data_IF_854757505785
#
_entry.id   IF_854757505785
#
_cell.length_a   1.000
_cell.length_b   1.000
_cell.length_c   1.000
_cell.angle_alpha   90.00
_cell.angle_beta   90.00
_cell.angle_gamma   90.00
#
_symmetry.space_group_name_H-M   'P 1'
#
loop_
_entity.id
_entity.type
_entity.pdbx_description
1 polymer ?
#
# COMPACT_ATOMS: atom_id res chain seq x y z
N UNK A 1 -20.40 3.70 -25.29
CA UNK A 1 -19.81 3.53 -23.44
C UNK A 1 -18.35 4.32 -23.67
N UNK A 2 -18.61 5.49 -23.12
CA UNK A 2 -16.92 6.34 -22.79
C UNK A 2 -16.09 5.59 -22.30
N UNK A 3 -14.61 4.79 -22.50
CA UNK A 3 -14.27 4.55 -21.48
C UNK A 3 -14.20 4.76 -19.92
N UNK A 4 -14.41 6.02 -19.67
CA UNK A 4 -15.04 7.12 -18.27
C UNK A 4 -16.15 6.74 -18.00
N UNK A 5 -16.90 6.78 -18.60
CA UNK A 5 -18.13 6.00 -17.93
C UNK A 5 -17.98 4.31 -17.68
N UNK A 6 -17.07 3.65 -18.14
CA UNK A 6 -17.35 1.93 -17.99
C UNK A 6 -16.44 2.32 -16.23
N UNK A 7 -15.37 2.82 -16.95
CA UNK A 7 -14.67 2.93 -14.93
C UNK A 7 -15.02 3.81 -13.54
N UNK A 8 -15.98 4.47 -14.18
CA UNK A 8 -16.82 5.51 -13.28
C UNK A 8 -17.98 4.22 -12.50
N UNK A 9 -18.47 2.89 -13.85
CA UNK A 9 -19.49 2.17 -12.94
C UNK A 9 -18.47 1.01 -11.94
N UNK A 10 -17.27 0.50 -12.56
CA UNK A 10 -17.10 -0.24 -11.74
C UNK A 10 -15.92 0.15 -10.73
N UNK A 11 -15.51 0.87 -10.80
CA UNK A 11 -14.62 1.83 -9.44
C UNK A 11 -15.04 1.29 -7.87
N UNK A 12 -16.63 1.81 -7.52
CA UNK A 12 -17.04 1.67 -6.30
C UNK A 12 -16.75 -0.26 -5.98
N UNK A 13 -17.63 -0.86 -7.00
CA UNK A 13 -17.57 -2.14 -6.64
C UNK A 13 -15.98 -3.07 -6.71
N UNK A 14 -15.30 -2.61 -7.32
CA UNK A 14 -13.53 -2.65 -7.22
C UNK A 14 -13.32 -2.53 -5.69
N UNK A 15 -13.04 -1.76 -5.53
CA UNK A 15 -13.07 -1.04 -4.08
C UNK A 15 -13.47 -2.01 -2.71
N UNK A 16 -15.07 -2.08 -3.40
CA UNK A 16 -15.71 -2.95 -2.54
C UNK A 16 -14.89 -4.23 -2.14
N UNK A 17 -14.96 -5.48 -2.97
CA UNK A 17 -14.25 -6.38 -3.67
C UNK A 17 -13.08 -6.67 -2.82
N UNK A 18 -12.03 -5.37 -3.46
CA UNK A 18 -10.54 -5.08 -2.89
C UNK A 18 -10.91 -5.28 -1.25
N UNK A 19 -11.14 -4.36 -0.93
CA UNK A 19 -11.47 -4.36 0.76
C UNK A 19 -11.86 -6.05 1.05
N UNK A 20 -12.95 -6.40 0.84
CA UNK A 20 -13.26 -7.59 1.44
C UNK A 20 -12.25 -8.81 1.13
N UNK A 21 -10.97 -8.62 0.21
CA UNK A 21 -9.99 -9.55 0.28
C UNK A 21 -9.18 -9.26 0.94
N UNK A 22 -8.95 -7.84 1.62
CA UNK A 22 -7.82 -7.21 2.34
C UNK A 22 -8.07 -8.36 3.77
N UNK A 23 -9.40 -8.11 4.17
CA UNK A 23 -10.34 -8.31 5.36
C UNK A 23 -9.92 -10.40 5.08
N UNK A 24 -9.92 -10.94 4.05
CA UNK A 24 -10.00 -12.62 4.19
C UNK A 24 -8.35 -12.71 4.17
N UNK A 25 -7.51 -12.04 3.48
CA UNK A 25 -6.38 -12.01 4.27
C UNK A 25 -6.11 -11.51 5.15
N UNK A 26 -6.44 -10.91 6.20
CA UNK A 26 -6.64 -10.28 7.09
C UNK A 26 -6.94 -11.77 8.08
N UNK A 27 -8.12 -12.28 8.17
CA UNK A 27 -8.25 -13.33 8.84
C UNK A 27 -6.93 -14.56 8.35
N UNK A 28 -7.22 -14.83 7.35
CA UNK A 28 -6.40 -15.50 7.11
C UNK A 28 -4.48 -15.29 8.03
N UNK A 29 -3.99 -14.15 7.61
CA UNK A 29 -2.63 -14.07 8.39
C UNK A 29 -2.89 -14.22 10.05
N UNK A 30 -4.18 -14.07 10.83
CA UNK A 30 -4.80 -14.53 12.34
C UNK A 30 -4.43 -15.90 12.56
N UNK A 31 -4.68 -16.58 11.40
CA UNK A 31 -4.85 -18.79 10.91
C UNK A 31 -3.24 -18.81 11.09
N UNK A 32 -2.68 -18.39 10.37
CA UNK A 32 -1.26 -18.71 9.96
C UNK A 32 -0.21 -18.02 10.75
N UNK A 33 -0.28 -16.74 11.54
CA UNK A 33 0.30 -15.96 13.04
C UNK A 33 0.07 -17.06 14.02
N UNK A 34 -1.25 -18.27 14.63
CA UNK A 34 -1.51 -18.67 15.63
C UNK A 34 -0.93 -20.02 15.54
N UNK A 35 -1.00 -20.64 14.08
CA UNK A 35 0.21 -21.39 14.05
C UNK A 35 1.70 -21.07 13.99
N UNK A 36 2.15 -20.76 13.55
CA UNK A 36 3.76 -20.37 13.16
C UNK A 36 4.27 -19.30 14.10
N UNK A 37 4.17 -18.18 14.59
CA UNK A 37 3.96 -17.26 15.54
C UNK A 37 4.30 -16.26 14.81
N UNK A 38 5.18 -16.10 13.77
CA UNK A 38 5.99 -15.44 13.15
C UNK A 38 5.65 -14.02 12.94
N UNK A 39 6.39 -12.56 13.21
CA UNK A 39 6.46 -11.59 13.01
C UNK A 39 5.55 -10.89 11.90
N UNK A 40 5.99 -11.36 10.69
CA UNK A 40 5.79 -10.73 9.16
C UNK A 40 4.21 -11.37 9.00
N UNK A 41 2.83 -12.05 9.98
CA UNK A 41 1.78 -12.59 9.94
C UNK A 41 0.78 -11.11 10.59
N UNK A 42 2.10 -10.79 11.69
CA UNK A 42 1.54 -9.61 12.29
C UNK A 42 1.35 -8.33 11.37
N UNK A 43 2.89 -8.05 10.67
CA UNK A 43 3.09 -7.58 9.64
C UNK A 43 1.64 -6.87 8.58
N UNK A 44 1.88 -8.32 8.25
CA UNK A 44 0.30 -8.55 7.33
C UNK A 44 -0.78 -7.98 7.33
N UNK A 45 -1.49 -8.32 8.74
CA UNK A 45 -2.03 -8.10 9.22
C UNK A 45 -2.29 -6.58 9.41
N UNK A 46 -1.47 -5.49 10.15
CA UNK A 46 -1.65 -4.04 10.32
C UNK A 46 -1.39 -3.52 8.63
N UNK A 47 -0.83 -4.12 7.67
CA UNK A 47 -1.03 -3.81 6.20
C UNK A 47 -2.47 -3.89 5.96
N UNK A 48 -2.45 -4.70 6.14
CA UNK A 48 -4.59 -5.11 5.81
C UNK A 48 -5.30 -4.36 6.87
N UNK A 49 -4.75 -4.04 7.67
CA UNK A 49 -5.69 -3.03 8.54
C UNK A 49 -6.23 -1.40 7.87
N UNK A 50 -4.71 -1.42 7.32
CA UNK A 50 -4.48 0.36 6.94
C UNK A 50 -5.52 -0.06 5.71
N UNK A 51 -5.28 -0.77 4.47
CA UNK A 51 -5.72 -1.30 3.48
C UNK A 51 -7.29 -1.45 3.53
N UNK A 52 -8.13 -1.75 4.25
CA UNK A 52 -9.87 -1.95 5.22
C UNK A 52 -9.82 -0.37 5.45
N UNK A 53 -9.44 -0.07 6.04
CA UNK A 53 -9.22 2.17 6.31
C UNK A 53 -9.94 2.66 5.35
N UNK A 54 -8.55 2.23 4.54
CA UNK A 54 -8.42 3.09 2.97
C UNK A 54 -9.61 2.70 2.33
N UNK A 55 -10.21 1.41 1.96
CA UNK A 55 -11.33 1.15 1.49
C UNK A 55 -12.49 1.77 2.32
N UNK A 56 -12.87 1.46 3.36
CA UNK A 56 -13.66 1.84 3.98
C UNK A 56 -14.03 3.56 3.84
N UNK A 57 -13.01 4.30 3.72
CA UNK A 57 -13.28 5.75 3.51
C UNK A 57 -13.61 6.06 2.22
N UNK A 58 -13.30 5.20 1.16
CA UNK A 58 -12.86 5.63 -0.14
C UNK A 58 -14.68 5.32 -0.39
N UNK A 59 -15.39 4.03 0.07
CA UNK A 59 -16.88 3.90 -0.06
C UNK A 59 -18.15 4.79 0.46
N UNK A 60 -17.15 4.96 1.73
CA UNK A 60 -18.05 5.88 2.65
C UNK A 60 -17.68 7.62 2.16
N UNK A 61 -16.77 8.01 1.43
CA UNK A 61 -16.92 9.37 1.41
C UNK A 61 -17.47 10.59 0.83
N UNK A 62 -18.23 9.84 -0.23
CA UNK A 62 -19.72 10.51 -0.97
C UNK A 62 -20.78 10.89 0.08
N UNK A 63 -20.87 10.19 0.85
CA UNK A 63 -22.00 10.32 2.62
C UNK A 63 -21.43 11.37 3.55
N UNK A 64 -20.01 11.52 3.29
CA UNK A 64 -19.25 12.23 4.37
C UNK A 64 -19.09 13.63 4.34
N UNK A 65 -19.41 14.97 5.55
CA UNK A 65 -19.23 16.30 5.49
C UNK A 65 -18.11 16.17 4.91
N UNK A 66 -17.65 17.51 4.22
CA UNK A 66 -16.00 17.65 3.45
C UNK A 66 -14.89 17.79 4.92
N UNK A 67 -15.12 18.30 5.94
CA UNK A 67 -14.48 17.93 7.22
C UNK A 67 -14.11 17.08 7.61
N UNK A 68 -15.24 15.95 7.89
CA UNK A 68 -14.87 14.30 8.37
C UNK A 68 -14.31 14.05 6.84
N UNK A 69 -14.43 14.33 5.62
CA UNK A 69 -13.72 13.69 4.93
C UNK A 69 -12.40 13.77 5.08
N UNK A 70 -12.10 15.29 5.13
CA UNK A 70 -10.73 15.95 5.56
C UNK A 70 -9.89 15.45 5.94
N UNK A 71 -10.31 15.24 7.49
CA UNK A 71 -9.56 14.35 9.00
C UNK A 71 -9.50 12.74 8.66
N UNK A 72 -10.41 12.18 8.25
CA UNK A 72 -10.33 10.47 8.04
C UNK A 72 -9.27 10.85 6.96
N UNK A 73 -9.14 11.38 5.62
CA UNK A 73 -7.97 11.65 4.94
C UNK A 73 -6.34 11.40 4.89
N UNK A 74 -6.87 12.76 6.15
CA UNK A 74 -5.45 13.11 7.00
C UNK A 74 -4.32 11.28 7.80
N UNK A 75 -5.72 10.62 7.90
CA UNK A 75 -5.26 9.80 9.33
C UNK A 75 -4.96 8.50 7.84
N UNK A 76 -5.57 8.61 7.05
CA UNK A 76 -4.94 7.51 5.87
C UNK A 76 -3.44 7.88 5.49
N UNK A 77 -3.33 9.18 5.45
CA UNK A 77 -2.06 9.61 5.02
C UNK A 77 -0.40 9.14 6.20
N UNK A 78 -1.31 9.19 7.29
CA UNK A 78 -0.54 9.31 8.54
C UNK A 78 -0.28 7.01 8.19
N UNK A 79 -1.09 6.50 8.07
CA UNK A 79 -1.20 5.33 7.78
C UNK A 79 -0.40 5.11 6.87
N UNK A 80 -0.38 5.37 5.47
CA UNK A 80 0.23 5.28 4.82
C UNK A 80 1.88 6.05 4.49
N UNK A 81 2.16 6.67 5.65
CA UNK A 81 3.64 6.87 5.57
C UNK A 81 3.76 6.17 6.53
N UNK A 82 3.13 5.27 7.92
CA UNK A 82 3.99 4.08 8.41
C UNK A 82 3.98 3.07 8.00
N UNK A 83 2.79 2.77 7.09
CA UNK A 83 2.76 1.31 6.21
C UNK A 83 3.66 1.22 4.96
N UNK A 84 3.81 1.86 4.89
CA UNK A 84 4.72 1.72 2.87
C UNK A 84 6.26 1.52 3.62
N UNK A 85 6.64 2.18 4.49
CA UNK A 85 8.27 1.58 4.91
C UNK A 85 8.22 0.23 5.56
N UNK A 86 7.36 -0.38 5.83
CA UNK A 86 7.18 -1.91 7.05
C UNK A 86 7.55 -3.14 5.55
N UNK A 87 7.16 -2.41 4.08
CA UNK A 87 7.45 -3.45 3.23
C UNK A 87 9.21 -3.49 3.03
N UNK A 88 9.94 -2.43 3.59
CA UNK A 88 11.65 -2.75 3.70
C UNK A 88 11.56 -3.72 5.23
N UNK A 89 10.91 -3.50 6.58
CA UNK A 89 11.35 -4.92 6.95
C UNK A 89 10.64 -6.37 6.18
N UNK A 90 9.37 -6.04 5.49
CA UNK A 90 9.13 -7.43 5.09
C UNK A 90 10.60 -8.32 3.90
N UNK A 91 10.61 -7.20 3.72
CA UNK A 91 12.26 -8.01 2.89
C UNK A 91 13.38 -8.27 3.65
N UNK A 92 13.49 -7.69 4.98
CA UNK A 92 14.82 -8.44 5.96
C UNK A 92 14.24 -9.74 6.09
N UNK A 93 12.72 -9.83 6.67
CA UNK A 93 12.35 -11.58 6.95
C UNK A 93 12.54 -12.22 5.82
N UNK A 94 12.11 -12.04 4.55
CA UNK A 94 12.18 -12.54 3.10
C UNK A 94 13.43 -13.13 2.48
N UNK A 95 14.37 -12.38 2.77
CA UNK A 95 15.90 -12.47 2.81
C UNK A 95 16.80 -13.19 3.54
N UNK A 96 15.79 -13.43 5.28
CA UNK A 96 16.23 -14.50 6.03
C UNK A 96 17.21 -13.85 6.69
N UNK A 97 17.46 -12.34 6.81
CA UNK A 97 18.85 -11.73 7.45
C UNK A 97 19.16 -11.93 8.84
N UNK A 98 20.54 -12.32 8.77
CA UNK A 98 21.12 -12.67 10.80
C UNK A 98 20.37 -10.98 11.42
N UNK A 99 20.03 -11.48 12.70
CA UNK A 99 19.87 -10.67 13.99
C UNK A 99 20.31 -9.53 13.42
N UNK A 100 22.06 -9.03 13.52
CA UNK A 100 22.47 -7.97 13.08
C UNK A 100 22.25 -7.42 11.97
N UNK A 101 21.93 -7.62 10.52
CA UNK A 101 21.30 -7.15 9.76
C UNK A 101 19.85 -7.00 9.53
N UNK A 102 19.49 -8.00 10.14
CA UNK A 102 17.52 -7.43 10.40
C UNK A 102 17.07 -6.43 11.20
N UNK A 103 18.08 -5.85 12.56
CA UNK A 103 18.05 -5.14 13.15
C UNK A 103 18.17 -3.54 12.63
N UNK A 104 19.76 -3.93 11.71
CA UNK A 104 19.81 -2.55 10.57
C UNK A 104 18.14 -2.08 9.73
N UNK A 105 17.84 -3.55 9.50
CA UNK A 105 16.31 -3.00 8.30
C UNK A 105 15.56 -3.09 9.25
N UNK A 106 15.25 -2.52 10.37
CA UNK A 106 14.38 -2.33 11.54
C UNK A 106 14.63 -0.74 11.54
N UNK A 107 16.13 -0.27 11.68
CA UNK A 107 16.63 1.11 11.96
C UNK A 107 16.14 1.76 10.53
N UNK A 108 16.70 0.85 9.80
CA UNK A 108 15.88 1.66 7.83
C UNK A 108 14.43 1.98 8.70
N UNK A 109 13.58 1.05 8.31
CA UNK A 109 12.26 1.19 8.29
C UNK A 109 11.62 2.16 9.19
N UNK A 110 12.22 2.49 10.83
CA UNK A 110 11.44 3.37 11.59
C UNK A 110 11.95 4.49 11.17
N UNK A 111 13.17 4.87 10.77
CA UNK A 111 13.59 5.94 10.12
C UNK A 111 13.02 6.85 9.32
N UNK A 112 12.43 5.73 7.82
CA UNK A 112 11.19 5.99 6.78
C UNK A 112 9.99 6.38 7.51
N UNK A 113 9.40 5.49 8.49
CA UNK A 113 7.86 5.64 9.29
C UNK A 113 8.14 7.40 9.67
N UNK A 114 9.00 7.44 10.38
CA UNK A 114 9.28 8.97 10.95
C UNK A 114 9.56 10.02 9.98
N UNK A 115 9.84 10.21 8.93
CA UNK A 115 10.05 10.67 7.88
C UNK A 115 8.81 10.97 6.42
N UNK A 116 7.97 9.53 6.90
CA UNK A 116 6.70 9.46 6.13
C UNK A 116 5.62 10.01 7.35
N UNK A 117 5.87 10.10 8.52
CA UNK A 117 5.26 10.63 9.55
C UNK A 117 4.94 12.28 9.10
N UNK A 118 5.81 12.58 9.20
CA UNK A 118 6.35 14.46 8.96
C UNK A 118 5.70 15.01 7.57
N UNK A 119 6.30 13.62 7.01
CA UNK A 119 5.24 14.08 5.25
C UNK A 119 3.85 14.27 5.24
N UNK A 120 3.18 13.32 5.94
CA UNK A 120 1.81 13.01 6.34
C UNK A 120 1.18 14.30 7.29
N UNK A 121 1.47 14.76 8.42
CA UNK A 121 1.45 15.83 9.71
C UNK A 121 1.58 17.39 8.57
N UNK A 122 2.75 17.56 7.14
CA UNK A 122 2.91 18.69 6.75
C UNK A 122 1.76 18.29 5.17
N UNK A 123 1.27 17.41 5.06
CA UNK A 123 0.09 17.46 3.78
C UNK A 123 -0.87 18.29 3.85
N UNK A 124 -1.20 19.50 3.47
CA UNK A 124 -2.69 19.84 3.15
C UNK A 124 -3.40 19.67 1.97
N UNK A 125 -4.69 18.72 2.70
CA UNK A 125 -5.56 18.33 1.87
C UNK A 125 -6.74 19.31 1.37
N UNK A 126 -7.10 18.76 0.46
CA UNK A 126 -7.85 19.65 -0.64
C UNK A 126 -8.83 18.47 -0.97
N UNK A 127 -9.81 18.77 -1.60
CA UNK A 127 -11.05 17.80 -1.94
C UNK A 127 -11.10 17.51 -3.37
N UNK A 128 -10.88 16.74 -3.99
CA UNK A 128 -10.55 16.19 -5.35
C UNK A 128 -12.10 15.87 -6.07
N UNK A 129 -12.15 16.32 -7.57
CA UNK A 129 -13.20 15.79 -8.07
C UNK A 129 -14.01 14.52 -8.00
N UNK A 130 -15.24 14.15 -7.79
CA UNK A 130 -15.78 12.90 -7.45
C UNK A 130 -15.78 12.20 -9.04
N UNK A 131 -15.01 11.30 -8.46
CA UNK A 131 -15.18 9.86 -9.41
C UNK A 131 -16.37 8.85 -9.57
N UNK A 132 -16.98 8.94 -10.09
CA UNK A 132 -18.14 8.17 -10.33
C UNK A 132 -18.57 8.58 -8.92
N UNK A 133 -18.94 7.49 -8.24
CA UNK A 133 -19.96 7.47 -6.90
C UNK A 133 -18.35 7.46 -5.32
N UNK A 134 -17.00 7.46 -6.10
CA UNK A 134 -16.10 8.12 -5.17
C UNK A 134 -15.97 9.37 -4.84
N UNK A 135 -15.63 10.22 -3.67
CA UNK A 135 -15.62 11.18 -3.34
C UNK A 135 -14.52 10.80 -2.24
N UNK A 136 -12.98 11.61 -2.43
CA UNK A 136 -11.79 11.59 -1.67
C UNK A 136 -11.07 13.06 -1.94
N UNK A 137 -10.31 13.26 -0.51
CA UNK A 137 -9.19 14.58 -0.58
C UNK A 137 -7.80 13.69 -0.99
N UNK A 138 -7.36 14.45 -1.85
CA UNK A 138 -5.83 14.62 -2.57
C UNK A 138 -4.96 15.36 -1.95
N UNK A 139 -3.59 15.14 -1.96
CA UNK A 139 -2.70 16.81 -2.03
C UNK A 139 -2.85 17.68 -2.39
N UNK A 140 -3.20 18.75 -1.52
CA UNK A 140 -3.34 20.18 -2.05
C UNK A 140 -1.96 20.98 -2.72
N UNK A 141 -2.08 21.46 -3.99
CA UNK A 141 -0.96 22.49 -4.54
C UNK A 141 0.12 22.92 -3.93
N UNK A 142 -0.28 23.36 -2.64
CA UNK A 142 0.30 24.69 -1.56
C UNK A 142 1.26 23.87 -0.07
N UNK A 143 1.04 22.08 -0.61
CA UNK A 143 1.94 21.63 0.30
C UNK A 143 3.01 21.42 -0.21
N UNK A 144 4.46 21.45 0.79
CA UNK A 144 5.58 21.65 0.26
C UNK A 144 6.33 20.50 -0.47
N UNK A 145 7.39 20.82 -1.47
CA UNK A 145 7.65 20.20 -2.30
C UNK A 145 8.04 18.71 -1.87
N UNK A 146 8.81 19.20 -0.93
CA UNK A 146 9.72 17.74 -0.22
C UNK A 146 8.64 16.68 0.19
N UNK A 147 7.54 17.63 1.14
CA UNK A 147 6.58 16.04 1.59
C UNK A 147 5.96 15.30 0.45
N UNK A 148 5.96 15.88 -1.25
CA UNK A 148 5.73 15.14 -2.14
C UNK A 148 6.76 13.88 -2.80
N UNK A 149 8.07 14.60 -2.43
CA UNK A 149 9.72 14.06 -2.66
C UNK A 149 9.93 12.66 -1.91
N UNK A 150 9.50 13.40 -0.34
CA UNK A 150 9.65 12.04 0.69
C UNK A 150 8.22 10.80 0.67
N UNK A 151 7.38 11.22 -0.16
CA UNK A 151 6.42 10.10 -0.24
C UNK A 151 6.63 9.39 -1.73
N UNK A 152 6.97 10.27 -2.65
CA UNK A 152 7.41 9.39 -3.88
C UNK A 152 9.06 8.70 -3.66
N UNK A 153 9.59 8.91 -2.90
CA UNK A 153 11.17 8.12 -2.34
C UNK A 153 10.27 7.24 -1.59
N UNK A 154 9.92 6.86 -0.73
CA UNK A 154 8.95 5.98 -0.20
C UNK A 154 8.74 4.89 -0.75
N UNK A 155 7.51 5.58 -1.41
CA UNK A 155 6.27 4.60 -2.25
C UNK A 155 7.56 3.80 -3.10
N UNK A 156 8.22 4.40 -4.29
CA UNK A 156 9.11 3.69 -5.60
C UNK A 156 10.40 3.21 -4.69
N UNK A 157 10.74 3.66 -3.61
CA UNK A 157 12.27 2.84 -2.82
C UNK A 157 11.77 1.70 -2.38
N UNK A 158 10.75 1.66 -1.53
CA UNK A 158 10.32 0.30 -0.77
C UNK A 158 10.02 -0.56 -1.84
N UNK A 159 9.22 -0.61 -2.95
CA UNK A 159 8.82 -1.20 -4.32
C UNK A 159 10.26 -1.68 -4.84
N UNK A 160 10.83 -0.88 -5.20
CA UNK A 160 12.11 -1.31 -5.37
C UNK A 160 13.24 -2.26 -5.06
N UNK A 161 13.03 -1.78 -3.98
CA UNK A 161 14.09 -2.71 -2.43
C UNK A 161 13.56 -3.91 -2.52
N UNK A 162 11.73 -4.43 -2.44
CA UNK A 162 11.30 -5.44 -2.65
C UNK A 162 11.88 -6.50 -3.83
N UNK A 163 11.42 -5.04 -5.08
CA UNK A 163 11.71 -6.09 -6.43
C UNK A 163 12.85 -6.95 -6.22
N UNK A 164 14.22 -6.27 -5.89
CA UNK A 164 15.64 -6.41 -5.81
C UNK A 164 15.89 -7.54 -4.85
N UNK A 165 15.07 -7.67 -3.86
CA UNK A 165 15.04 -8.96 -3.12
C UNK A 165 14.08 -10.23 -3.78
N UNK A 166 13.51 -9.74 -4.29
CA UNK A 166 12.50 -10.75 -5.03
C UNK A 166 13.12 -11.17 -6.50
N UNK A 167 14.46 -10.87 -6.86
CA UNK A 167 15.05 -11.43 -8.28
C UNK A 167 16.03 -11.81 -7.37
N UNK A 168 16.78 -11.60 -6.27
CA UNK A 168 17.83 -12.21 -5.55
C UNK A 168 17.41 -13.23 -5.06
N UNK A 169 15.61 -13.83 -4.51
CA UNK A 169 15.00 -14.91 -4.03
C UNK A 169 14.92 -15.66 -5.19
N UNK A 170 14.50 -15.61 -7.03
CA UNK A 170 14.37 -16.32 -7.52
C UNK A 170 15.34 -17.08 -8.36
N UNK A 171 16.59 -16.25 -8.07
CA UNK A 171 17.77 -17.04 -8.62
C UNK A 171 18.14 -17.56 -7.73
N UNK A 172 18.28 -17.25 -6.39
CA UNK A 172 19.19 -18.13 -5.47
C UNK A 172 17.91 -19.45 -4.56
N UNK A 173 16.46 -19.21 -4.67
CA UNK A 173 15.89 -20.05 -3.89
C UNK A 173 14.84 -20.32 -5.08
N UNK A 174 14.71 -20.12 -6.67
CA UNK A 174 13.67 -20.48 -7.40
C UNK A 174 12.33 -19.76 -7.24
N UNK A 175 12.23 -18.78 -6.25
CA UNK A 175 10.69 -18.10 -5.22
C UNK A 175 10.67 -16.92 -6.09
N UNK A 176 9.62 -16.78 -7.04
CA UNK A 176 8.72 -15.94 -7.67
C UNK A 176 8.13 -15.21 -6.94
N UNK A 177 7.18 -15.53 -5.60
CA UNK A 177 5.79 -14.89 -5.27
C UNK A 177 6.46 -13.30 -4.92
N UNK A 178 7.56 -13.39 -3.97
CA UNK A 178 7.78 -12.22 -3.52
C UNK A 178 8.50 -11.09 -5.01
N UNK A 179 8.88 -11.64 -5.36
CA UNK A 179 9.47 -10.57 -6.69
C UNK A 179 7.83 -10.37 -7.76
N UNK A 180 6.80 -11.07 -7.75
CA UNK A 180 5.42 -10.57 -8.43
C UNK A 180 5.33 -9.61 -7.63
N UNK A 181 5.36 -9.68 -6.02
CA UNK A 181 4.29 -8.80 -4.99
C UNK A 181 4.87 -6.80 -5.77
N UNK A 182 5.99 -7.15 -5.85
CA UNK A 182 6.90 -5.89 -6.00
C UNK A 182 5.96 -5.50 -7.16
N UNK A 183 6.65 -6.39 -8.63
CA UNK A 183 6.51 -6.41 -9.44
C UNK A 183 5.14 -5.40 -9.86
N UNK A 184 4.30 -6.35 -9.39
CA UNK A 184 2.60 -5.94 -9.96
C UNK A 184 2.33 -4.34 -8.96
N UNK A 185 3.01 -4.43 -7.99
CA UNK A 185 2.45 -3.11 -7.49
C UNK A 185 2.86 -1.69 -8.37
N UNK A 186 4.70 -1.91 -8.78
CA UNK A 186 5.53 -1.22 -9.62
C UNK A 186 4.69 -0.82 -10.83
N UNK A 187 4.19 -2.18 -11.68
CA UNK A 187 3.59 -1.89 -13.19
C UNK A 187 2.02 -0.54 -13.11
N UNK A 188 1.43 -1.68 -11.52
CA UNK A 188 -0.15 -0.47 -11.79
C UNK A 188 0.29 0.28 -11.27
N UNK A 189 1.74 1.09 -10.26
CA UNK A 189 1.74 2.38 -9.78
C UNK A 189 2.12 3.26 -11.09
N UNK A 190 3.14 2.78 -12.16
CA UNK A 190 3.38 3.51 -13.04
C UNK A 190 2.65 3.47 -14.16
N UNK A 191 2.12 2.52 -14.79
CA UNK A 191 0.95 2.83 -15.43
C UNK A 191 -0.58 4.14 -15.55
N UNK A 192 -0.50 4.31 -13.93
CA UNK A 192 -1.71 5.19 -13.70
C UNK A 192 -1.03 6.74 -14.11
N UNK A 193 0.27 6.90 -13.57
CA UNK A 193 1.15 8.29 -13.92
C UNK A 193 1.19 8.70 -15.43
N UNK A 194 1.81 7.38 -15.65
CA UNK A 194 2.41 7.54 -17.35
C UNK A 194 0.49 7.62 -18.45
N UNK A 195 -0.42 6.86 -17.85
CA UNK A 195 -1.99 7.83 -18.61
C UNK A 195 -2.28 8.94 -18.49
N UNK A 196 -1.55 9.91 -17.68
CA UNK A 196 -2.15 11.36 -17.65
C UNK A 196 -3.73 11.15 -16.63
N UNK A 197 -4.39 10.24 -16.71
CA UNK A 197 -5.41 9.96 -15.99
C UNK A 197 -5.43 9.62 -14.46
N UNK A 198 -5.53 10.75 -13.83
CA UNK A 198 -5.65 10.25 -12.48
C UNK A 198 -6.55 9.57 -11.45
N UNK A 199 -7.96 9.34 -12.15
CA UNK A 199 -8.75 8.75 -11.97
C UNK A 199 -8.36 6.93 -12.07
N UNK A 200 -7.88 6.46 -13.22
CA UNK A 200 -7.31 5.59 -13.70
C UNK A 200 -6.05 5.00 -12.75
N UNK A 201 -5.13 6.23 -12.42
CA UNK A 201 -4.32 6.09 -11.48
C UNK A 201 -4.33 5.27 -9.82
N UNK A 202 -5.56 5.91 -9.33
CA UNK A 202 -5.93 5.40 -8.27
C UNK A 202 -6.59 4.08 -8.35
N UNK A 203 -7.21 4.18 -8.78
CA UNK A 203 -7.51 2.66 -9.26
C UNK A 203 -6.98 1.12 -9.35
N UNK A 204 -5.62 1.53 -10.50
CA UNK A 204 -4.93 0.59 -10.49
C UNK A 204 -3.82 0.86 -9.64
N UNK A 205 -3.77 1.71 -8.59
CA UNK A 205 -2.72 1.54 -7.18
C UNK A 205 -3.51 0.62 -6.37
N UNK A 206 -4.89 0.92 -6.33
CA UNK A 206 -5.49 -0.32 -4.87
C UNK A 206 -5.65 -2.05 -5.85
N UNK A 207 -5.62 -1.90 -7.52
CA UNK A 207 -5.16 -3.44 -8.06
C UNK A 207 -3.70 -3.73 -7.84
N UNK A 208 -2.82 -2.94 -7.53
CA UNK A 208 -1.33 -3.05 -7.14
C UNK A 208 -1.19 -3.36 -5.92
N UNK A 209 -1.78 -2.85 -5.08
CA UNK A 209 -1.75 -3.25 -3.57
C UNK A 209 -2.43 -4.33 -3.37
N UNK A 210 -3.47 -4.79 -3.61
CA UNK A 210 -3.79 -6.15 -3.39
C UNK A 210 -3.60 -6.80 -3.77
N UNK A 211 -2.88 -7.24 -4.98
CA UNK A 211 -1.79 -8.22 -5.51
C UNK A 211 -0.80 -8.50 -4.94
N UNK A 212 0.09 -7.27 -4.21
CA UNK A 212 1.55 -6.85 -3.64
C UNK A 212 1.14 -8.19 -2.38
N UNK A 213 -0.08 -7.62 -1.84
CA UNK A 213 -0.26 -8.49 0.05
C UNK A 213 -1.16 -9.96 -0.31
N UNK A 214 -1.43 -10.42 -1.57
CA UNK A 214 -1.78 -11.64 -1.86
C UNK A 214 -0.37 -12.77 -1.93
N UNK A 215 0.48 -11.85 -2.72
CA UNK A 215 1.49 -12.60 -3.28
C UNK A 215 2.61 -12.70 -2.13
N UNK A 216 2.55 -12.07 -1.15
CA UNK A 216 3.25 -11.27 0.18
C UNK A 216 2.95 -12.76 1.28
N UNK A 217 1.53 -12.89 1.09
CA UNK A 217 0.85 -13.61 2.11
C UNK A 217 1.41 -15.10 1.43
N UNK A 218 1.12 -15.60 0.10
CA UNK A 218 1.40 -16.93 -0.33
C UNK A 218 2.65 -17.37 0.15
N UNK A 219 3.93 -16.32 -0.11
CA UNK A 219 5.45 -16.05 -0.40
C UNK A 219 5.33 -16.85 1.20
N UNK A 220 5.54 -15.79 2.17
CA UNK A 220 5.15 -16.28 3.79
C UNK A 220 4.83 -17.80 4.39
N UNK A 221 3.45 -17.75 3.90
CA UNK A 221 2.87 -18.84 3.78
C UNK A 221 3.72 -19.89 3.77
N UNK A 222 4.29 -20.06 2.56
CA UNK A 222 5.10 -21.16 1.98
C UNK A 222 6.21 -21.16 2.60
N UNK A 223 7.25 -20.50 2.93
CA UNK A 223 8.27 -20.11 3.40
C UNK A 223 8.74 -19.94 4.87
N UNK A 224 7.52 -20.30 5.42
CA UNK A 224 7.50 -19.75 7.01
C UNK A 224 7.56 -21.13 7.86
#
# INVERSE_FOLDING_TARGET
MSFRSFFDSIALGSIIVCTVLYALIFALSIREYLKMKRLVFILLMIECIGFIYDGIIMVSGKKMSDNILKGTNILRYILHGILVPTLIAFTGYALQFRRDKLYINWVVTLICMILGLLAAASTKMQIEKEFGKIKRCGMHDDTPGWVSSIDTMMNIGSVIYMMIAGIILFIVKREFFYFLAGFFMLIFSAIGPASGNKDLNFLLSVYGEILMIIFLFVFFKKYS
#
